data_IF_866799022365
#
_entry.id   IF_866799022365
#
_cell.length_a   1.000
_cell.length_b   1.000
_cell.length_c   1.000
_cell.angle_alpha   90.00
_cell.angle_beta   90.00
_cell.angle_gamma   90.00
#
_symmetry.space_group_name_H-M   'P 1'
#
loop_
_entity.id
_entity.type
_entity.pdbx_description
1 polymer ?
#
# COMPACT_ATOMS: atom_id res chain seq x y z
N UNK A 1 7.07 -3.16 -13.97
CA UNK A 1 6.94 -3.51 -12.43
C UNK A 1 7.75 -3.24 -11.95
N UNK A 2 8.24 -2.74 -10.71
CA UNK A 2 8.93 -1.71 -10.40
C UNK A 2 9.21 -2.01 -8.96
N UNK A 3 10.40 -2.05 -8.15
CA UNK A 3 10.96 -2.18 -6.82
C UNK A 3 11.41 -1.22 -5.99
N UNK A 4 10.83 -0.11 -5.51
CA UNK A 4 11.62 1.20 -4.51
C UNK A 4 11.60 1.24 -3.32
N UNK A 5 12.92 1.14 -3.10
CA UNK A 5 13.34 1.47 -1.70
C UNK A 5 13.71 2.75 -1.45
N UNK A 6 12.95 3.04 -0.18
CA UNK A 6 13.04 4.32 0.39
C UNK A 6 13.86 4.49 1.50
N UNK A 7 14.81 5.06 1.68
CA UNK A 7 16.15 5.56 2.53
C UNK A 7 15.68 6.73 3.90
N UNK A 8 16.35 6.17 4.79
CA UNK A 8 16.54 7.88 5.40
C UNK A 8 17.77 8.51 4.70
N UNK A 9 18.29 9.69 5.64
CA UNK A 9 19.41 10.39 5.35
C UNK A 9 20.49 9.63 5.22
N UNK A 10 20.66 8.35 6.03
CA UNK A 10 21.62 8.03 6.66
C UNK A 10 22.09 6.77 5.79
N UNK A 11 20.91 6.35 4.83
CA UNK A 11 20.77 5.47 3.62
C UNK A 11 19.97 3.99 4.31
N UNK A 12 19.57 4.27 5.25
CA UNK A 12 19.29 2.78 6.18
C UNK A 12 18.16 2.82 5.47
N UNK A 13 17.22 1.47 5.26
CA UNK A 13 15.94 1.49 4.62
C UNK A 13 14.93 1.82 5.76
N UNK A 14 13.92 2.19 5.49
CA UNK A 14 12.67 2.76 5.51
C UNK A 14 11.18 2.13 5.41
N UNK A 15 11.51 1.75 4.18
CA UNK A 15 10.19 1.24 3.10
C UNK A 15 10.20 -0.08 1.94
N UNK A 16 9.74 -0.87 1.60
CA UNK A 16 10.28 -1.41 0.07
C UNK A 16 8.57 -1.28 -0.37
N UNK A 17 8.92 -0.78 -1.54
CA UNK A 17 7.14 -0.90 -2.67
C UNK A 17 7.59 -1.35 -4.17
N UNK A 18 6.51 -2.40 -3.70
CA UNK A 18 5.91 -3.03 -5.12
C UNK A 18 4.91 -2.11 -6.08
N UNK A 19 5.54 -1.82 -6.93
CA UNK A 19 4.73 -0.99 -8.08
C UNK A 19 4.21 -1.96 -9.39
N UNK A 20 3.33 -1.89 -9.68
CA UNK A 20 2.35 -2.45 -10.71
C UNK A 20 2.33 -0.70 -11.75
N UNK A 21 0.80 -0.91 -12.23
CA UNK A 21 0.31 0.90 -12.32
C UNK A 21 0.07 1.94 -11.22
N UNK A 22 -0.10 1.04 -10.21
CA UNK A 22 -0.15 1.97 -9.09
C UNK A 22 0.37 1.10 -7.74
N UNK A 23 0.56 1.21 -6.50
CA UNK A 23 1.12 0.97 -5.11
C UNK A 23 1.20 -0.48 -5.32
N UNK A 24 0.99 -1.61 -4.97
CA UNK A 24 0.49 -2.81 -4.87
C UNK A 24 1.29 -3.59 -3.53
N UNK A 25 2.33 -3.18 -2.61
CA UNK A 25 2.19 -3.78 -1.51
C UNK A 25 3.64 -3.01 -0.88
N UNK A 26 3.63 -2.62 0.14
CA UNK A 26 4.71 -1.85 1.28
C UNK A 26 5.50 -2.70 2.35
N UNK A 27 6.36 -3.16 2.01
CA UNK A 27 7.06 -3.53 3.28
C UNK A 27 7.57 -1.96 4.47
N UNK A 28 6.74 -1.95 5.34
CA UNK A 28 7.23 -0.85 6.44
C UNK A 28 7.15 -1.26 7.63
N UNK A 29 8.18 -0.38 8.27
CA UNK A 29 8.59 -0.71 9.63
C UNK A 29 8.33 -2.86 10.01
N UNK A 30 7.59 -3.29 10.64
CA UNK A 30 7.61 -4.38 11.12
C UNK A 30 5.96 -5.13 9.81
N UNK A 31 5.35 -4.20 9.54
CA UNK A 31 4.77 -4.70 8.52
C UNK A 31 4.74 -4.68 7.38
N UNK A 32 3.57 -5.44 6.67
CA UNK A 32 3.67 -5.47 4.72
C UNK A 32 2.08 -5.36 4.65
N UNK A 33 2.17 -4.66 3.65
CA UNK A 33 0.10 -4.63 3.11
C UNK A 33 0.57 -4.96 1.82
N UNK A 34 -0.75 -5.34 1.27
CA UNK A 34 -1.29 -5.38 0.28
C UNK A 34 -2.27 -4.55 0.02
N UNK A 35 -2.23 -3.35 -1.20
CA UNK A 35 -3.10 -2.44 -1.60
C UNK A 35 -4.31 -3.18 -2.83
N UNK A 36 -5.73 -2.67 -2.37
CA UNK A 36 -6.33 -3.21 -3.25
C UNK A 36 -7.21 -1.70 -3.61
N UNK A 37 -8.18 -1.39 -4.52
CA UNK A 37 -8.32 -0.63 -5.68
C UNK A 37 -10.21 -0.84 -5.88
N UNK A 38 -10.36 0.56 -6.12
CA UNK A 38 -11.86 0.63 -7.08
C UNK A 38 -11.59 0.70 -8.56
N UNK A 39 -12.31 0.58 -9.01
CA UNK A 39 -11.95 0.75 -10.51
C UNK A 39 -11.57 2.43 -11.39
N UNK A 40 -11.48 3.73 -9.79
CA UNK A 40 -11.29 4.94 -10.50
C UNK A 40 -9.85 4.84 -9.77
N UNK A 41 -8.98 3.48 -8.94
CA UNK A 41 -7.91 3.64 -8.44
C UNK A 41 -7.58 4.54 -7.15
N UNK A 42 -9.17 4.35 -6.57
CA UNK A 42 -8.87 4.81 -4.76
C UNK A 42 -8.30 3.99 -4.26
N UNK A 43 -7.86 3.53 -3.13
CA UNK A 43 -7.09 2.47 -2.55
C UNK A 43 -8.35 2.44 -1.26
N UNK A 44 -9.25 0.93 -1.47
CA UNK A 44 -10.29 0.51 -1.00
C UNK A 44 -10.26 -0.83 0.39
N UNK A 45 -9.30 -0.73 0.86
CA UNK A 45 -8.84 -1.93 1.75
C UNK A 45 -6.98 -1.78 1.51
N UNK A 46 -6.50 -2.35 2.55
CA UNK A 46 -5.46 -2.74 2.99
C UNK A 46 -5.50 -4.38 3.47
N UNK A 47 -4.65 -5.09 2.93
CA UNK A 47 -4.62 -6.92 3.74
C UNK A 47 -3.30 -6.78 4.33
N UNK A 48 -3.04 -7.25 5.54
CA UNK A 48 -1.94 -7.39 6.11
C UNK A 48 -1.11 -8.39 5.67
N UNK A 49 -0.06 -8.88 4.82
CA UNK A 49 0.29 -9.76 4.16
C UNK A 49 0.74 -10.89 4.95
N UNK A 50 1.18 -10.83 6.33
CA UNK A 50 1.77 -11.50 7.53
C UNK A 50 0.41 -12.58 7.82
N UNK A 51 -0.87 -11.72 7.99
CA UNK A 51 -2.13 -12.71 8.84
C UNK A 51 -2.94 -12.95 7.78
N UNK A 52 -3.08 -11.86 6.58
CA UNK A 52 -4.18 -11.98 5.56
C UNK A 52 -5.10 -11.20 5.91
N UNK A 53 -5.26 -10.48 7.25
CA UNK A 53 -6.59 -9.90 7.75
C UNK A 53 -6.59 -8.78 6.68
N UNK A 54 -8.14 -7.89 6.79
CA UNK A 54 -8.50 -6.53 6.72
C UNK A 54 -7.72 -5.58 7.53
N UNK A 55 -6.72 -5.06 7.42
CA UNK A 55 -5.99 -3.88 8.45
C UNK A 55 -6.96 -2.65 8.59
N UNK A 56 -7.44 -2.35 7.31
CA UNK A 56 -8.06 -1.13 7.19
C UNK A 56 -9.45 -1.17 5.59
N UNK A 57 -10.37 -0.56 5.51
CA UNK A 57 -11.15 -0.40 4.17
C UNK A 57 -11.58 1.54 4.46
N UNK A 58 -11.93 1.93 3.50
CA UNK A 58 -12.05 2.69 3.13
C UNK A 58 -12.97 3.10 1.65
N UNK A 59 -14.29 3.90 2.36
CA UNK A 59 -15.43 3.74 1.24
C UNK A 59 -15.61 5.55 0.57
N UNK A 60 -15.84 5.21 -0.39
CA UNK A 60 -15.83 6.64 -1.02
C UNK A 60 -17.16 6.96 -2.13
N UNK A 61 -17.35 8.80 -1.60
CA UNK A 61 -18.51 8.18 -2.93
C UNK A 61 -18.62 8.25 -4.33
N UNK A 62 -19.38 8.90 -5.20
CA UNK A 62 -19.27 8.56 -6.48
C UNK A 62 -17.85 9.36 -7.02
N UNK A 63 -17.97 10.19 -6.29
CA UNK A 63 -16.50 11.41 -6.60
C UNK A 63 -15.18 11.27 -6.10
N UNK A 64 -14.92 10.26 -5.25
CA UNK A 64 -13.92 9.74 -4.45
C UNK A 64 -13.74 10.70 -3.39
N UNK A 65 -14.67 11.16 -2.83
CA UNK A 65 -14.23 12.17 -1.69
C UNK A 65 -14.48 11.03 0.02
N UNK A 66 -13.61 10.63 0.68
CA UNK A 66 -13.70 10.37 2.07
C UNK A 66 -14.84 10.90 2.75
#
# INVERSE_FOLDING_TARGET
MNVILETDERGNERARNLYGLNLLMRDVDSESYCYLYNGHADVTALINTATGEVSATYYYDAFGKI
#
